data_IF_624025351729
#
_entry.id   IF_624025351729
#
_cell.length_a   1.000
_cell.length_b   1.000
_cell.length_c   1.000
_cell.angle_alpha   90.00
_cell.angle_beta   90.00
_cell.angle_gamma   90.00
#
_symmetry.space_group_name_H-M   'P 1'
#
loop_
_entity.id
_entity.type
_entity.pdbx_description
1 polymer ?
#
# COMPACT_ATOMS: atom_id res chain seq x y z
N UNK A 1 -2.01 2.66 -2.94
CA UNK A 1 -0.68 3.37 -1.50
C UNK A 1 -2.32 4.25 -0.24
N UNK A 2 -1.48 3.85 1.17
CA UNK A 2 -2.12 3.51 1.61
C UNK A 2 -1.44 4.09 3.17
N UNK A 3 -2.26 5.30 4.08
CA UNK A 3 -2.11 5.01 5.52
C UNK A 3 -2.82 4.22 6.65
N UNK A 4 -1.95 3.21 7.06
CA UNK A 4 -2.78 2.53 8.31
C UNK A 4 -1.85 2.20 9.52
N UNK A 5 -2.74 2.12 10.26
CA UNK A 5 -2.41 2.61 12.44
C UNK A 5 -3.67 2.29 12.59
N UNK A 6 -3.28 2.32 14.37
CA UNK A 6 -4.36 1.32 15.31
C UNK A 6 -5.95 2.21 15.07
N UNK A 7 -6.55 1.21 15.00
CA UNK A 7 -8.32 1.83 15.00
C UNK A 7 -8.50 3.02 15.76
N UNK A 8 -7.91 3.11 17.25
CA UNK A 8 -8.30 3.88 18.13
C UNK A 8 -7.45 5.59 17.60
N UNK A 9 -6.88 5.72 16.60
CA UNK A 9 -6.27 6.59 16.23
C UNK A 9 -7.02 7.41 14.94
N UNK A 10 -7.24 8.48 15.32
CA UNK A 10 -7.92 8.96 14.36
C UNK A 10 -7.47 9.99 13.42
N UNK A 11 -7.21 9.72 11.86
CA UNK A 11 -6.15 10.28 10.98
C UNK A 11 -7.17 9.69 9.70
N UNK A 12 -7.65 10.83 9.03
CA UNK A 12 -8.32 11.30 7.81
C UNK A 12 -7.49 11.48 6.67
N UNK A 13 -6.20 12.24 6.64
CA UNK A 13 -5.86 12.48 6.02
C UNK A 13 -4.50 13.18 6.14
N UNK A 14 -3.26 13.56 5.26
CA UNK A 14 -2.20 14.01 5.42
C UNK A 14 -2.18 14.95 6.41
N UNK A 15 -2.72 15.89 6.56
CA UNK A 15 -2.74 16.96 7.92
C UNK A 15 -2.69 16.35 9.67
N UNK A 16 -3.47 15.78 9.57
CA UNK A 16 -3.74 14.82 10.62
C UNK A 16 -2.51 13.61 10.93
N UNK A 17 -1.37 13.82 10.20
CA UNK A 17 0.30 13.31 10.49
C UNK A 17 0.98 14.07 11.00
N UNK A 18 0.52 15.24 10.62
CA UNK A 18 1.68 16.64 11.38
C UNK A 18 2.14 15.84 12.84
N UNK A 19 3.63 16.38 13.13
CA UNK A 19 4.08 15.94 13.94
C UNK A 19 4.16 13.94 14.56
N UNK A 20 3.25 13.46 13.69
CA UNK A 20 3.26 11.62 14.09
C UNK A 20 4.69 11.47 13.43
N UNK A 21 5.17 10.13 13.96
CA UNK A 21 6.23 9.36 12.96
C UNK A 21 5.35 8.62 12.33
N UNK A 22 5.49 8.28 11.12
CA UNK A 22 5.04 7.54 9.92
C UNK A 22 6.16 6.73 9.10
N UNK A 23 6.30 5.41 9.17
CA UNK A 23 7.28 4.46 8.96
C UNK A 23 6.75 4.12 7.48
N UNK A 24 8.13 4.00 6.62
CA UNK A 24 7.92 3.39 5.11
C UNK A 24 8.72 2.77 4.84
N UNK A 25 8.50 2.31 3.35
CA UNK A 25 9.67 1.62 2.47
C UNK A 25 10.32 2.89 1.86
N UNK A 26 11.97 2.71 2.08
CA UNK A 26 12.85 3.69 1.71
C UNK A 26 12.68 3.64 0.08
N UNK A 27 12.57 4.79 -0.41
CA UNK A 27 12.70 5.24 -1.71
C UNK A 27 11.41 4.39 -2.95
N UNK A 28 10.47 3.97 -1.66
CA UNK A 28 9.20 3.50 -2.89
C UNK A 28 8.47 4.39 -3.33
N UNK A 29 7.65 4.04 -4.37
CA UNK A 29 5.98 5.06 -4.19
C UNK A 29 5.43 5.84 -3.01
N UNK A 30 5.35 4.89 -2.10
CA UNK A 30 4.85 5.46 -0.86
C UNK A 30 5.78 6.15 0.22
N UNK A 31 7.47 6.03 0.29
CA UNK A 31 7.94 6.73 0.42
C UNK A 31 7.72 8.49 -0.05
N UNK A 32 7.84 8.13 -1.51
CA UNK A 32 7.48 9.71 -2.17
C UNK A 32 6.01 10.10 -1.86
N UNK A 33 5.30 9.60 -2.33
CA UNK A 33 3.76 10.32 -1.52
C UNK A 33 3.36 10.70 -0.21
N UNK A 34 4.00 9.86 1.01
CA UNK A 34 3.80 10.44 2.14
C UNK A 34 4.72 11.85 2.74
N UNK A 35 5.76 11.62 2.01
CA UNK A 35 7.23 12.52 2.13
C UNK A 35 6.32 13.96 1.30
N UNK A 36 5.72 14.05 0.70
CA UNK A 36 5.39 14.97 -0.57
C UNK A 36 4.17 15.48 0.06
N UNK A 37 3.01 14.65 0.60
CA UNK A 37 1.93 15.21 1.11
C UNK A 37 1.50 14.86 2.51
N UNK A 38 2.80 14.91 3.68
CA UNK A 38 2.62 15.04 4.81
C UNK A 38 4.25 15.95 4.95
N UNK A 39 4.23 16.86 5.17
CA UNK A 39 5.35 17.63 5.30
C UNK A 39 5.94 17.82 6.48
N UNK A 40 4.55 17.84 7.68
CA UNK A 40 5.23 18.31 8.98
C UNK A 40 5.32 16.92 9.66
N UNK A 41 5.43 15.52 9.05
CA UNK A 41 5.40 14.31 9.81
C UNK A 41 6.69 13.85 9.78
N UNK A 42 7.02 13.22 10.86
CA UNK A 42 8.44 12.62 10.96
C UNK A 42 8.60 11.03 9.98
N UNK A 43 8.93 11.16 8.52
CA UNK A 43 8.99 9.91 8.21
C UNK A 43 10.29 8.74 8.33
N UNK A 44 9.84 8.10 9.27
CA UNK A 44 11.05 6.63 9.57
C UNK A 44 10.67 5.77 8.04
N UNK A 45 12.08 6.10 7.60
CA UNK A 45 12.64 4.61 6.28
C UNK A 45 13.15 3.34 6.68
N UNK A 46 12.25 2.83 6.30
CA UNK A 46 13.17 0.96 6.80
C UNK A 46 13.51 0.38 4.96
N UNK A 47 14.11 -0.17 5.10
CA UNK A 47 15.11 -0.35 3.83
C UNK A 47 14.29 -1.53 2.65
N UNK A 48 13.45 -1.99 3.48
CA UNK A 48 12.73 -3.25 2.81
C UNK A 48 11.48 -3.18 3.51
N UNK A 49 10.35 -3.65 2.68
CA UNK A 49 9.33 -4.11 3.36
C UNK A 49 9.07 -5.64 4.82
N UNK A 50 10.04 -6.65 4.63
CA UNK A 50 9.86 -7.06 5.42
C UNK A 50 10.42 -6.79 6.76
N UNK A 51 11.51 -5.09 6.75
CA UNK A 51 11.60 -4.74 8.07
C UNK A 51 10.50 -3.44 8.56
N UNK A 52 9.90 -3.06 7.37
CA UNK A 52 8.66 -2.62 8.11
C UNK A 52 8.00 -3.35 8.56
N UNK A 53 7.16 -4.22 8.21
CA UNK A 53 6.56 -5.52 8.74
C UNK A 53 7.04 -5.35 10.01
N UNK A 54 8.38 -6.03 10.35
CA UNK A 54 8.50 -6.27 11.58
C UNK A 54 8.60 -5.39 12.60
N UNK A 55 9.18 -4.01 11.92
CA UNK A 55 8.88 -2.58 12.94
C UNK A 55 7.59 -2.82 13.64
N UNK A 56 6.72 -2.80 12.48
CA UNK A 56 4.59 -2.75 12.54
C UNK A 56 4.47 -4.12 13.82
N UNK A 57 4.85 -5.13 13.81
CA UNK A 57 4.58 -5.72 14.99
C UNK A 57 4.94 -5.84 15.69
N UNK A 58 6.50 -5.31 16.14
CA UNK A 58 7.07 -4.95 17.27
C UNK A 58 6.47 -4.01 17.74
N UNK A 59 5.95 -3.16 17.80
CA UNK A 59 5.29 -1.62 17.71
C UNK A 59 6.47 -0.60 17.99
N UNK A 60 7.36 -0.73 17.65
CA UNK A 60 8.07 0.53 16.72
C UNK A 60 7.78 1.33 15.38
N UNK A 61 6.62 0.39 14.74
CA UNK A 61 6.23 1.65 14.22
C UNK A 61 4.80 1.35 14.32
N UNK A 62 4.20 2.63 14.74
CA UNK A 62 2.39 2.41 15.32
C UNK A 62 1.27 2.70 13.58
N UNK A 63 1.98 3.54 12.94
CA UNK A 63 1.59 4.11 11.88
C UNK A 63 2.30 4.10 10.84
N UNK A 64 2.05 3.37 9.51
CA UNK A 64 2.37 2.74 8.18
C UNK A 64 1.91 3.56 6.88
N UNK A 65 2.67 3.84 5.92
CA UNK A 65 2.22 4.31 4.74
C UNK A 65 2.94 3.31 3.93
N UNK A 66 1.77 2.42 3.46
CA UNK A 66 2.95 1.33 2.63
C UNK A 66 1.07 1.02 1.52
N UNK A 67 1.44 -0.33 1.05
CA UNK A 67 0.09 -0.80 0.45
C UNK A 67 -0.57 -1.29 1.27
N UNK A 68 -2.44 -1.50 1.03
CA UNK A 68 -2.73 -2.70 1.48
C UNK A 68 -2.33 -4.14 1.56
N UNK A 69 -1.56 -4.98 0.56
CA UNK A 69 -1.26 -6.28 0.83
C UNK A 69 -0.04 -6.17 2.22
N UNK A 70 0.65 -4.72 2.48
CA UNK A 70 1.67 -4.81 3.91
C UNK A 70 1.01 -5.12 5.36
N UNK A 71 -0.23 -4.23 5.32
CA UNK A 71 -1.61 -4.06 5.99
C UNK A 71 -1.73 -5.13 6.84
N UNK A 72 -2.29 -5.98 4.95
CA UNK A 72 -2.97 -7.32 5.85
C UNK A 72 -1.71 -8.30 6.06
N UNK A 73 -0.68 -8.24 5.78
CA UNK A 73 0.76 -9.09 6.28
C UNK A 73 0.50 -8.97 7.76
N UNK A 74 0.67 -7.54 8.25
CA UNK A 74 0.97 -7.07 9.46
C UNK A 74 -0.28 -7.37 10.48
N UNK A 75 -1.36 -7.30 9.71
CA UNK A 75 -2.56 -8.36 10.78
C UNK A 75 -2.02 -9.69 10.86
N UNK A 76 -1.97 -10.02 9.82
CA UNK A 76 -1.97 -11.90 9.65
C UNK A 76 -0.41 -11.98 10.86
N UNK A 77 -0.07 -11.69 10.90
CA UNK A 77 1.03 -11.60 12.04
C UNK A 77 1.26 -11.33 13.71
N UNK A 78 0.15 -10.25 13.58
CA UNK A 78 0.03 -9.50 15.09
C UNK A 78 -1.28 -8.74 14.70
N UNK A 79 -2.58 -9.78 15.14
CA UNK A 79 -4.12 -9.51 14.98
C UNK A 79 -3.94 -8.48 15.95
N UNK A 80 -3.48 -8.39 17.37
CA UNK A 80 -4.14 -7.52 18.44
C UNK A 80 -3.40 -6.24 18.24
N UNK A 81 -2.62 -6.00 16.91
CA UNK A 81 -2.13 -4.64 16.84
C UNK A 81 -3.81 -3.73 16.27
N UNK A 82 -4.75 -4.14 15.67
CA UNK A 82 -5.77 -3.99 15.36
C UNK A 82 -5.56 -3.09 14.70
N UNK A 83 -4.83 -3.30 13.78
CA UNK A 83 -4.15 -2.35 12.66
C UNK A 83 -5.29 -1.94 11.36
N UNK A 84 -6.02 -0.72 11.15
CA UNK A 84 -6.42 -0.46 9.98
C UNK A 84 -6.10 0.83 9.18
N UNK A 85 -6.59 0.53 7.69
CA UNK A 85 -6.55 1.67 6.35
C UNK A 85 -7.00 2.79 6.97
N UNK A 86 -6.21 4.02 7.31
CA UNK A 86 -7.00 5.16 7.66
C UNK A 86 -7.80 5.92 6.48
N UNK A 87 -6.84 5.98 5.56
CA UNK A 87 -7.14 6.89 4.24
C UNK A 87 -5.98 6.20 3.03
N UNK A 88 -6.78 6.09 1.71
CA UNK A 88 -6.28 6.18 0.52
C UNK A 88 -5.18 7.10 0.21
N UNK A 89 -3.52 7.47 0.53
CA UNK A 89 -2.99 8.24 -0.33
C UNK A 89 -2.54 8.85 -1.88
N UNK A 90 -2.92 7.24 -2.56
CA UNK A 90 -2.95 7.59 -3.91
C UNK A 90 -3.36 6.45 -4.44
N UNK A 91 -3.77 6.08 -5.71
CA UNK A 91 -4.56 5.11 -6.45
C UNK A 91 -3.45 5.00 -7.62
N UNK A 92 -2.71 4.21 -7.58
CA UNK A 92 -1.58 3.73 -8.81
C UNK A 92 -2.58 2.35 -9.31
N UNK A 93 -2.72 2.76 -10.67
CA UNK A 93 -2.62 2.06 -12.14
C UNK A 93 -1.73 0.67 -12.32
N UNK A 94 -2.09 -0.25 -12.21
CA UNK A 94 -1.30 -1.80 -12.37
C UNK A 94 -1.27 -1.67 -14.26
N UNK A 95 0.29 -1.80 -14.44
CA UNK A 95 0.43 -2.51 -15.92
C UNK A 95 1.19 -3.69 -15.88
N UNK A 96 0.85 -4.47 -17.10
CA UNK A 96 1.89 -5.68 -17.41
C UNK A 96 2.55 -4.70 -18.34
N UNK A 97 4.47 -5.20 -17.69
CA UNK A 97 5.21 -4.92 -18.35
C UNK A 97 5.35 -6.04 -19.38
N UNK A 98 6.46 -5.58 -20.34
CA UNK A 98 6.39 -6.28 -21.78
C UNK A 98 7.77 -5.50 -22.76
N UNK A 99 8.13 -6.66 -23.58
CA UNK A 99 9.20 -6.25 -24.48
C UNK A 99 8.44 -4.96 -25.73
N UNK A 100 8.93 -4.58 -26.04
CA UNK A 100 8.51 -3.31 -27.02
C UNK A 100 8.69 -4.01 -28.23
N UNK A 101 7.93 -3.61 -29.46
CA UNK A 101 8.04 -4.24 -30.47
C UNK A 101 7.19 -5.73 -30.53
N UNK A 102 6.38 -6.31 -29.65
CA UNK A 102 5.53 -6.60 -30.01
C UNK A 102 3.94 -6.62 -29.65
N UNK A 103 3.61 -5.91 -31.11
CA UNK A 103 2.26 -5.55 -31.12
C UNK A 103 0.79 -6.30 -31.02
N UNK A 104 1.10 -7.77 -31.03
CA UNK A 104 0.20 -8.99 -31.58
C UNK A 104 0.43 -9.46 -30.22
N UNK A 105 1.28 -9.53 -29.21
CA UNK A 105 1.17 -9.97 -27.74
C UNK A 105 0.64 -8.87 -26.72
N UNK A 106 1.06 -7.64 -27.23
CA UNK A 106 0.38 -6.49 -26.39
C UNK A 106 -1.49 -6.23 -26.42
N UNK A 107 -1.55 -6.63 -27.96
CA UNK A 107 -3.41 -6.35 -28.48
C UNK A 107 -3.73 -7.69 -27.50
N UNK A 108 -3.37 -9.28 -27.23
CA UNK A 108 -3.74 -10.25 -26.92
C UNK A 108 -3.66 -9.74 -25.30
N UNK A 109 -3.12 -9.12 -24.93
CA UNK A 109 -3.03 -9.36 -23.29
C UNK A 109 -4.11 -7.41 -22.87
N UNK A 110 -4.18 -6.59 -23.23
CA UNK A 110 -5.06 -6.08 -23.50
C UNK A 110 -6.61 -6.50 -23.86
N UNK A 111 -6.97 -7.32 -25.20
CA UNK A 111 -8.14 -7.82 -24.71
C UNK A 111 -8.17 -8.72 -23.21
N UNK A 112 -7.29 -9.57 -22.73
CA UNK A 112 -7.55 -10.38 -21.86
C UNK A 112 -7.45 -9.44 -20.68
N UNK A 113 -6.84 -8.27 -20.34
CA UNK A 113 -7.55 -7.28 -19.20
C UNK A 113 -9.16 -7.01 -19.62
N UNK A 114 -9.34 -6.81 -21.19
CA UNK A 114 -10.22 -6.20 -20.86
C UNK A 114 -11.74 -7.06 -20.49
N UNK A 115 -11.49 -7.95 -20.70
CA UNK A 115 -12.66 -9.07 -20.70
C UNK A 115 -12.45 -9.29 -18.89
N UNK A 116 -11.42 -9.75 -18.48
CA UNK A 116 -11.18 -9.78 -17.31
C UNK A 116 -11.68 -8.49 -16.05
N UNK A 117 -11.48 -7.80 -16.89
CA UNK A 117 -12.12 -6.85 -15.91
C UNK A 117 -13.64 -6.65 -16.05
N UNK A 118 -14.74 -6.78 -17.55
CA UNK A 118 -15.32 -6.64 -17.46
C UNK A 118 -16.38 -7.75 -16.44
N UNK A 119 -15.70 -8.90 -17.22
CA UNK A 119 -16.45 -10.25 -16.13
C UNK A 119 -16.53 -10.18 -14.28
N UNK A 120 -15.21 -9.24 -13.65
CA UNK A 120 -15.04 -9.24 -12.11
C UNK A 120 -13.79 -10.12 -11.88
N UNK A 121 -12.95 -11.04 -12.72
CA UNK A 121 -12.35 -12.29 -12.23
C UNK A 121 -11.01 -11.42 -11.67
N UNK A 122 -10.56 -9.95 -12.19
CA UNK A 122 -9.29 -9.27 -12.10
C UNK A 122 -9.64 -9.05 -10.74
N UNK A 123 -10.85 -8.27 -10.53
CA UNK A 123 -11.51 -7.71 -9.09
C UNK A 123 -11.34 -8.66 -7.74
N UNK A 124 -11.55 -10.17 -8.41
CA UNK A 124 -11.73 -11.50 -7.27
C UNK A 124 -10.33 -11.86 -6.53
N UNK A 125 -9.59 -11.64 -8.12
CA UNK A 125 -8.17 -11.89 -7.50
C UNK A 125 -7.39 -10.78 -7.08
N UNK A 126 -7.43 -9.81 -7.40
CA UNK A 126 -6.92 -8.46 -6.49
C UNK A 126 -7.67 -8.79 -4.82
N UNK A 127 -8.75 -8.72 -4.75
CA UNK A 127 -9.38 -9.04 -3.70
C UNK A 127 -8.84 -10.34 -2.46
N UNK A 128 -8.13 -11.52 -3.48
CA UNK A 128 -8.23 -12.96 -2.54
C UNK A 128 -6.68 -12.35 -1.91
N UNK A 129 -5.99 -11.52 -2.81
CA UNK A 129 -4.37 -11.12 -2.50
C UNK A 129 -3.91 -9.61 -1.60
N UNK A 130 -4.96 -8.86 -1.74
CA UNK A 130 -4.72 -7.36 -1.59
C UNK A 130 -5.82 -7.39 -0.03
N UNK A 131 -6.27 -8.42 0.39
CA UNK A 131 -7.58 -7.84 1.20
C UNK A 131 -8.83 -6.80 0.43
N UNK A 132 -10.24 -7.02 0.88
CA UNK A 132 -10.94 -6.00 0.53
C UNK A 132 -12.22 -6.35 0.73
#
# INVERSE_FOLDING_TARGET
>A
AVVAGPKGVQINGFDDLKGKRVATTRGSNNDKVVTTGAKDAQVVRYDDDATLVTAAVSGQADIIATSPAIVSTVLAKAPQKDMVTKFTMSTVPLGIGMRKDEPALKAWINDWITKNLANGKLQAIYKKYHGG
#
